data_IF_799537501379
#
_entry.id   IF_799537501379
#
_cell.length_a   1.000
_cell.length_b   1.000
_cell.length_c   1.000
_cell.angle_alpha   90.00
_cell.angle_beta   90.00
_cell.angle_gamma   90.00
#
_symmetry.space_group_name_H-M   'P 1'
#
loop_
_entity.id
_entity.type
_entity.pdbx_description
1 polymer ?
#
# COMPACT_ATOMS: atom_id res chain seq x y z
N UNK A 1 6.33 53.67 -1.80
CA UNK A 1 6.92 53.45 -0.61
C UNK A 1 7.28 52.44 -0.28
N UNK A 2 8.52 52.30 0.08
CA UNK A 2 9.81 50.60 0.56
C UNK A 2 9.56 50.38 1.93
N UNK A 3 8.70 49.37 2.43
CA UNK A 3 9.46 48.67 3.50
C UNK A 3 9.80 47.34 3.80
N UNK A 4 10.88 47.65 3.25
CA UNK A 4 12.08 46.31 3.38
C UNK A 4 11.80 46.03 5.15
N UNK A 5 11.56 44.72 5.45
CA UNK A 5 11.89 43.92 6.56
C UNK A 5 12.64 43.18 6.23
N UNK A 6 13.81 42.95 7.32
CA UNK A 6 15.12 42.12 7.49
C UNK A 6 14.69 40.56 7.67
N UNK A 7 15.78 39.63 6.77
CA UNK A 7 15.87 38.46 7.29
C UNK A 7 16.37 38.55 8.55
N UNK A 8 15.81 37.12 8.99
CA UNK A 8 16.44 36.31 9.96
C UNK A 8 16.61 34.99 9.93
N UNK A 9 17.90 34.95 9.47
CA UNK A 9 18.73 33.63 8.80
C UNK A 9 18.92 33.14 10.50
N UNK A 10 19.14 31.70 11.23
CA UNK A 10 19.88 31.12 11.87
C UNK A 10 19.58 29.43 11.98
N UNK A 11 20.54 28.48 12.45
CA UNK A 11 20.98 27.34 11.24
C UNK A 11 20.48 25.93 12.35
N UNK A 12 20.04 25.39 11.56
CA UNK A 12 20.22 23.84 11.53
C UNK A 12 21.30 23.38 12.76
N UNK A 13 20.75 22.60 13.56
CA UNK A 13 21.58 21.55 14.36
C UNK A 13 21.06 20.22 14.59
N UNK A 14 22.16 19.49 13.46
CA UNK A 14 21.44 17.87 13.53
C UNK A 14 22.07 17.04 14.60
N UNK A 15 22.06 16.33 15.48
CA UNK A 15 22.23 15.67 16.15
C UNK A 15 21.96 14.15 15.96
N UNK A 16 22.75 13.45 15.39
CA UNK A 16 22.74 11.99 15.14
C UNK A 16 23.79 11.25 15.56
N UNK A 17 23.19 10.26 16.27
CA UNK A 17 24.07 8.88 16.93
C UNK A 17 23.35 8.55 18.01
N UNK A 18 23.36 6.70 18.23
CA UNK A 18 23.35 5.75 17.25
C UNK A 18 22.81 4.58 18.51
N UNK A 19 22.03 3.68 18.29
CA UNK A 19 21.98 2.29 18.94
C UNK A 19 22.38 1.17 18.15
N UNK A 20 23.79 1.04 18.42
CA UNK A 20 24.02 -0.39 18.57
C UNK A 20 23.84 -1.39 19.45
N UNK A 21 22.85 -3.04 18.40
CA UNK A 21 22.36 -4.17 19.26
C UNK A 21 21.80 -5.11 18.78
N UNK A 22 21.75 -5.83 17.88
CA UNK A 22 21.07 -6.88 17.37
C UNK A 22 22.39 -7.98 17.26
N UNK A 23 22.41 -9.27 18.12
CA UNK A 23 23.00 -10.41 17.63
C UNK A 23 22.25 -11.41 18.69
N UNK A 24 22.22 -12.65 17.94
CA UNK A 24 21.70 -13.95 18.63
C UNK A 24 20.52 -14.44 18.82
N UNK A 25 20.10 -15.52 18.43
CA UNK A 25 20.63 -16.86 18.42
C UNK A 25 20.84 -17.44 17.00
N UNK A 26 21.40 -18.40 16.71
CA UNK A 26 22.12 -19.88 17.41
C UNK A 26 22.25 -20.63 16.55
N UNK A 27 23.36 -21.54 17.04
CA UNK A 27 23.37 -23.26 16.62
C UNK A 27 22.82 -23.88 15.35
N UNK A 28 23.91 -24.47 14.45
CA UNK A 28 23.80 -25.27 13.61
C UNK A 28 24.78 -25.93 14.29
N UNK A 29 24.12 -26.87 14.74
CA UNK A 29 24.84 -28.81 15.24
C UNK A 29 24.91 -29.73 14.10
N UNK A 30 25.84 -30.26 13.73
CA UNK A 30 26.25 -31.37 13.04
C UNK A 30 25.93 -32.17 13.71
N UNK A 31 25.80 -34.00 13.80
CA UNK A 31 26.13 -34.21 12.28
C UNK A 31 25.13 -35.58 12.14
N UNK A 32 25.22 -36.32 11.18
CA UNK A 32 25.28 -38.16 11.90
C UNK A 32 24.61 -38.78 10.36
N UNK A 33 25.83 -39.68 10.05
CA UNK A 33 25.65 -40.44 8.99
C UNK A 33 25.25 -41.62 8.71
N UNK A 34 24.93 -42.26 7.60
CA UNK A 34 24.33 -43.83 7.19
C UNK A 34 22.69 -44.32 7.37
N UNK A 35 22.60 -44.89 6.31
CA UNK A 35 21.93 -46.10 6.15
C UNK A 35 21.64 -46.40 4.77
N UNK A 36 22.42 -47.21 3.72
CA UNK A 36 21.49 -47.95 2.68
C UNK A 36 20.57 -48.75 2.97
N UNK A 37 19.50 -48.69 2.66
CA UNK A 37 18.27 -49.30 2.53
C UNK A 37 17.60 -49.68 1.23
N UNK A 38 17.98 -51.44 1.64
CA UNK A 38 17.45 -51.91 -0.09
C UNK A 38 15.88 -52.05 -0.26
N UNK A 39 15.82 -51.64 -1.39
CA UNK A 39 14.32 -51.52 -2.27
C UNK A 39 14.14 -52.90 -1.92
N UNK A 40 12.42 -52.78 -1.57
CA UNK A 40 11.34 -53.55 -2.02
C UNK A 40 9.96 -53.36 -2.51
N UNK A 41 9.20 -54.06 -3.78
CA UNK A 41 8.66 -53.12 -4.52
C UNK A 41 7.22 -53.54 -3.38
N UNK A 42 7.07 -52.28 -3.39
CA UNK A 42 5.44 -51.93 -2.68
C UNK A 42 4.59 -52.06 -4.06
N UNK A 43 3.81 -53.02 -4.00
CA UNK A 43 2.21 -52.20 -4.57
C UNK A 43 1.79 -51.40 -4.32
N UNK A 44 1.34 -50.28 -5.25
CA UNK A 44 0.87 -49.30 -5.48
C UNK A 44 -0.74 -49.63 -4.94
N UNK A 45 -1.19 -48.89 -4.26
CA UNK A 45 -2.84 -48.76 -4.01
C UNK A 45 -3.38 -47.15 -4.73
N UNK A 46 -4.06 -47.34 -5.76
CA UNK A 46 -4.93 -46.77 -6.57
C UNK A 46 -5.35 -45.32 -5.49
N UNK A 47 -4.69 -44.54 -6.05
CA UNK A 47 -4.46 -43.04 -5.05
C UNK A 47 -6.02 -42.55 -5.57
N UNK A 48 -7.29 -43.12 -4.63
CA UNK A 48 -8.56 -41.58 -4.72
C UNK A 48 -7.70 -40.38 -4.41
N UNK A 49 -8.41 -39.58 -5.50
CA UNK A 49 -8.37 -38.07 -5.67
C UNK A 49 -8.35 -37.76 -4.44
N UNK A 50 -7.10 -37.76 -3.23
CA UNK A 50 -7.49 -36.22 -2.41
C UNK A 50 -7.88 -34.68 -2.83
N UNK A 51 -9.49 -34.13 -2.35
CA UNK A 51 -9.29 -32.71 -2.74
C UNK A 51 -8.11 -31.78 -2.13
N UNK A 52 -7.46 -30.80 -2.79
CA UNK A 52 -6.33 -30.00 -2.96
C UNK A 52 -6.51 -29.22 -1.78
N UNK A 53 -6.07 -28.71 -0.83
CA UNK A 53 -6.65 -27.38 -0.19
C UNK A 53 -6.55 -26.11 -0.66
N UNK A 54 -7.88 -26.07 -0.75
CA UNK A 54 -8.58 -24.96 -1.70
C UNK A 54 -7.58 -23.62 -0.36
N UNK A 55 -6.68 -22.70 -1.17
CA UNK A 55 -5.82 -21.70 -0.56
C UNK A 55 -6.70 -20.75 -0.71
N UNK A 56 -7.66 -20.45 0.37
CA UNK A 56 -8.69 -19.16 0.48
C UNK A 56 -7.26 -17.68 0.74
N UNK A 57 -7.09 -17.45 -0.54
CA UNK A 57 -6.34 -15.95 -0.77
C UNK A 57 -7.37 -14.94 0.43
N UNK A 58 -6.45 -14.26 1.18
CA UNK A 58 -7.37 -13.02 1.41
C UNK A 58 -7.74 -12.16 0.89
N UNK A 59 -8.88 -11.94 1.05
CA UNK A 59 -9.22 -10.58 0.25
C UNK A 59 -9.53 -9.44 0.89
N UNK A 60 -8.26 -8.19 -0.02
CA UNK A 60 -7.93 -6.91 0.46
C UNK A 60 -9.39 -6.24 0.21
N UNK A 61 -9.08 -5.23 1.30
CA UNK A 61 -10.47 -4.60 0.91
C UNK A 61 -10.57 -3.57 -0.25
N UNK A 62 -11.42 -2.59 -0.93
CA UNK A 62 -11.51 -1.99 -1.57
C UNK A 62 -10.59 -0.50 -0.92
N UNK A 63 -9.66 0.18 -1.60
CA UNK A 63 -9.58 1.69 -1.15
C UNK A 63 -10.63 2.59 -1.01
N UNK A 64 -11.33 2.29 -2.33
CA UNK A 64 -12.47 3.25 -2.92
C UNK A 64 -14.02 2.81 -2.35
N UNK A 65 -14.72 3.37 -1.62
CA UNK A 65 -16.10 3.26 -1.78
C UNK A 65 -17.17 4.53 -2.04
N UNK A 66 -18.48 3.83 -2.18
CA UNK A 66 -19.38 5.32 -2.61
C UNK A 66 -20.08 5.26 -1.30
N UNK A 67 -20.57 6.58 -0.82
CA UNK A 67 -21.45 7.01 0.33
C UNK A 67 -22.26 7.49 -0.55
N UNK A 68 -23.52 7.85 0.54
CA UNK A 68 -24.53 8.77 -0.10
C UNK A 68 -24.82 10.30 1.19
N UNK A 69 -24.33 11.28 0.89
CA UNK A 69 -24.68 12.35 1.34
C UNK A 69 -25.90 13.56 0.77
N UNK A 70 -26.68 13.86 1.61
CA UNK A 70 -28.16 14.55 1.23
C UNK A 70 -28.11 15.64 0.61
N UNK A 71 -26.76 16.54 0.83
CA UNK A 71 -26.46 17.66 0.08
C UNK A 71 -25.85 17.71 -1.67
N UNK A 72 -24.54 16.39 -1.76
CA UNK A 72 -23.90 16.03 -3.11
C UNK A 72 -24.01 14.91 -3.29
N UNK A 73 -25.02 14.25 -3.29
CA UNK A 73 -25.49 12.75 -3.57
C UNK A 73 -24.81 11.72 -3.38
N UNK A 74 -24.64 11.08 -4.41
CA UNK A 74 -22.51 9.82 -4.39
C UNK A 74 -21.81 10.39 -4.31
N UNK A 75 -20.81 10.22 -3.25
CA UNK A 75 -19.76 10.93 -3.08
C UNK A 75 -18.85 9.78 -2.88
N UNK A 76 -17.48 9.60 -2.73
CA UNK A 76 -16.05 8.46 -2.81
C UNK A 76 -15.75 8.71 -1.60
N UNK A 77 -15.53 7.35 -1.15
CA UNK A 77 -14.90 7.72 0.55
C UNK A 77 -14.17 6.82 0.59
N UNK A 78 -12.74 6.87 1.64
CA UNK A 78 -11.84 5.32 1.79
C UNK A 78 -12.60 4.50 3.09
N UNK A 79 -12.02 3.22 3.13
CA UNK A 79 -12.60 2.77 4.05
C UNK A 79 -12.75 2.90 5.49
N UNK A 80 -12.23 4.17 5.86
CA UNK A 80 -12.32 4.97 7.09
C UNK A 80 -13.48 5.72 7.17
N UNK A 81 -14.32 5.94 5.98
CA UNK A 81 -15.27 6.93 5.79
C UNK A 81 -14.97 8.25 5.33
N UNK A 82 -13.83 8.90 5.27
CA UNK A 82 -13.50 9.63 4.99
C UNK A 82 -13.83 10.15 3.53
N UNK A 83 -14.49 11.22 3.21
CA UNK A 83 -13.85 11.62 1.81
C UNK A 83 -12.85 11.77 0.94
N UNK A 84 -13.03 11.42 -0.18
CA UNK A 84 -11.53 11.59 -1.28
C UNK A 84 -11.84 12.54 -1.94
N UNK A 85 -11.14 13.58 -1.99
CA UNK A 85 -10.86 15.02 -3.13
C UNK A 85 -9.51 14.66 -3.33
N UNK A 86 -10.29 15.23 -4.71
CA UNK A 86 -9.05 15.99 -6.04
C UNK A 86 -8.19 16.68 -6.31
N UNK A 87 -7.13 17.13 -5.95
CA UNK A 87 -6.40 18.72 -6.77
C UNK A 87 -6.81 19.32 -7.80
N UNK A 88 -7.08 20.17 -7.95
CA UNK A 88 -7.92 20.71 -9.22
C UNK A 88 -6.21 21.15 -10.55
N UNK A 89 -5.11 21.62 -9.81
CA UNK A 89 -3.77 21.36 -10.87
C UNK A 89 -3.31 20.13 -10.95
N UNK A 90 -3.51 18.90 -10.47
CA UNK A 90 -3.08 17.55 -10.93
C UNK A 90 -4.31 16.75 -12.25
N UNK A 91 -4.43 17.38 -12.49
CA UNK A 91 -5.51 17.27 -13.74
C UNK A 91 -4.52 16.17 -14.66
N UNK A 92 -5.30 14.86 -15.28
CA UNK A 92 -4.50 13.76 -16.53
C UNK A 92 -3.58 13.06 -15.66
N UNK A 93 -3.23 13.43 -14.13
CA UNK A 93 -2.02 12.35 -13.57
C UNK A 93 -1.00 13.68 -13.44
N UNK A 94 -0.90 14.42 -13.25
CA UNK A 94 0.21 15.17 -13.62
C UNK A 94 0.49 15.40 -11.71
N UNK A 95 1.52 15.10 -11.14
CA UNK A 95 1.86 15.38 -10.11
C UNK A 95 2.62 16.99 -9.71
N UNK A 96 1.70 17.88 -8.91
CA UNK A 96 2.00 19.23 -8.85
C UNK A 96 1.95 18.94 -7.30
N UNK A 97 1.23 18.76 -6.43
CA UNK A 97 1.16 18.62 -4.73
C UNK A 97 2.79 17.92 -4.28
N UNK A 98 3.46 18.49 -3.47
CA UNK A 98 4.59 17.33 -3.34
C UNK A 98 5.20 17.90 -2.03
N UNK A 99 6.16 17.57 -1.47
CA UNK A 99 6.92 18.27 0.19
C UNK A 99 5.65 18.60 1.00
N UNK A 100 5.45 19.58 1.40
CA UNK A 100 4.55 20.24 2.68
C UNK A 100 3.37 19.86 2.09
N UNK A 101 2.86 20.45 0.50
CA UNK A 101 1.27 20.54 0.21
C UNK A 101 1.05 19.15 0.22
N UNK A 102 1.23 17.76 0.73
CA UNK A 102 0.87 16.44 0.61
C UNK A 102 0.27 16.76 2.22
N UNK A 103 1.06 17.38 3.14
CA UNK A 103 0.28 17.16 4.45
C UNK A 103 -1.33 18.08 4.53
N UNK A 104 -1.28 19.04 3.58
CA UNK A 104 -2.78 19.91 3.22
C UNK A 104 -3.74 19.04 2.11
N UNK A 105 -3.16 18.24 1.52
CA UNK A 105 -4.31 17.52 0.77
C UNK A 105 -3.09 15.90 0.46
N UNK A 106 -3.73 15.27 1.66
CA UNK A 106 -2.95 13.92 1.92
C UNK A 106 -3.36 12.98 0.71
N UNK A 107 -2.52 11.92 -0.41
CA UNK A 107 -2.79 11.13 -1.22
C UNK A 107 -3.76 10.13 -0.58
N UNK A 108 -4.05 9.67 -1.16
CA UNK A 108 -5.15 8.52 -0.76
C UNK A 108 -3.87 6.94 -1.62
N UNK A 109 -3.30 6.73 -0.45
CA UNK A 109 -2.64 5.38 -0.93
C UNK A 109 -3.82 4.11 -0.46
N UNK A 110 -2.92 3.44 -1.75
CA UNK A 110 -3.68 1.99 -1.96
C UNK A 110 -2.37 0.88 -1.42
N UNK A 111 -2.69 -0.22 -1.05
CA UNK A 111 -2.06 -1.50 -0.75
C UNK A 111 -2.55 -2.78 -2.01
N UNK A 112 -3.38 -2.31 -2.43
CA UNK A 112 -3.95 -2.87 -3.74
C UNK A 112 -4.40 -2.39 -4.70
N UNK A 113 -3.12 -2.50 -5.80
CA UNK A 113 -3.63 -1.02 -7.43
C UNK A 113 -4.47 -1.91 -7.91
N UNK A 114 -4.52 -4.09 -7.94
CA UNK A 114 -5.16 -4.18 -9.09
C UNK A 114 -7.23 -4.47 -8.73
N UNK A 115 -7.41 -4.05 -7.47
CA UNK A 115 -8.83 -3.69 -6.97
C UNK A 115 -8.98 -2.49 -5.89
N UNK A 116 -8.59 -1.12 -6.80
CA UNK A 116 -9.03 -0.14 -5.72
C UNK A 116 -10.44 0.36 -5.78
N UNK A 117 -11.05 0.15 -6.00
CA UNK A 117 -12.97 -0.10 -5.78
C UNK A 117 -13.70 -1.00 -5.29
N UNK A 118 -14.40 -1.01 -4.44
CA UNK A 118 -15.73 -1.68 -4.63
C UNK A 118 -16.71 -1.56 -5.56
N UNK A 119 -17.54 -2.73 -5.81
CA UNK A 119 -18.76 -2.50 -6.59
C UNK A 119 -19.48 -1.28 -6.69
N UNK A 120 -19.95 -0.27 -7.53
CA UNK A 120 -20.90 0.81 -7.87
C UNK A 120 -20.27 1.88 -7.58
N UNK A 121 -18.59 2.20 -7.58
CA UNK A 121 -18.22 2.96 -7.96
C UNK A 121 -18.61 3.60 -9.72
N UNK A 122 -19.20 4.56 -10.00
CA UNK A 122 -19.18 4.82 -11.30
C UNK A 122 -18.12 5.87 -11.91
N UNK A 123 -17.04 5.55 -13.09
CA UNK A 123 -15.83 6.54 -13.44
C UNK A 123 -14.91 5.25 -13.46
N UNK A 124 -13.74 6.00 -14.09
CA UNK A 124 -12.52 4.98 -14.62
C UNK A 124 -11.43 5.47 -13.11
N UNK A 125 -11.58 4.18 -12.62
CA UNK A 125 -9.97 4.18 -11.36
C UNK A 125 -8.84 3.80 -11.60
N UNK A 126 -7.80 4.24 -11.44
CA UNK A 126 -6.57 3.57 -11.53
C UNK A 126 -5.43 3.93 -10.27
N UNK A 127 -4.11 3.39 -10.75
CA UNK A 127 -3.35 4.29 -9.79
C UNK A 127 -2.49 4.90 -10.48
N UNK A 128 -1.57 5.33 -9.55
CA UNK A 128 -0.23 6.10 -10.41
C UNK A 128 1.26 6.28 -9.01
N UNK A 129 2.10 6.03 -9.24
CA UNK A 129 3.02 5.84 -8.70
C UNK A 129 3.74 7.54 -7.95
N UNK A 130 3.78 7.42 -6.82
CA UNK A 130 3.81 8.52 -6.17
C UNK A 130 4.84 8.87 -4.45
N UNK A 131 5.67 9.73 -4.62
CA UNK A 131 6.25 9.63 -3.41
C UNK A 131 5.51 8.97 -2.30
N UNK A 132 5.43 8.02 -1.11
CA UNK A 132 4.91 6.98 -0.77
C UNK A 132 3.94 5.92 -0.95
N UNK A 133 3.67 5.26 -2.05
CA UNK A 133 3.23 4.55 -2.30
C UNK A 133 2.37 4.56 -3.85
N UNK A 134 1.62 3.65 -4.14
CA UNK A 134 0.81 3.53 -5.12
C UNK A 134 -0.81 4.65 -4.92
N UNK A 135 -0.75 5.61 -5.26
CA UNK A 135 -1.71 7.05 -4.95
C UNK A 135 -3.30 6.61 -5.89
N UNK A 136 -4.36 6.28 -5.57
CA UNK A 136 -5.64 6.02 -6.15
C UNK A 136 -5.75 7.20 -7.34
N UNK A 137 -6.23 7.07 -8.25
CA UNK A 137 -6.73 7.86 -9.59
C UNK A 137 -8.26 7.93 -9.43
N UNK A 138 -8.98 8.80 -9.68
CA UNK A 138 -10.34 8.84 -10.32
C UNK A 138 -10.65 9.86 -12.29
N UNK A 139 -10.87 8.81 -13.16
CA UNK A 139 -10.80 9.58 -14.19
C UNK A 139 -9.53 10.52 -14.24
N UNK A 140 -8.29 9.85 -14.25
CA UNK A 140 -7.34 10.35 -14.28
C UNK A 140 -6.81 11.64 -13.28
N UNK A 141 -7.86 11.74 -12.17
CA UNK A 141 -7.40 12.54 -11.26
C UNK A 141 -6.64 11.75 -9.93
N UNK A 142 -5.33 11.95 -9.73
CA UNK A 142 -5.06 11.77 -8.08
C UNK A 142 -6.22 11.98 -7.36
N UNK A 143 -6.62 11.42 -6.29
CA UNK A 143 -7.04 10.74 -5.01
C UNK A 143 -6.61 11.33 -4.06
#
# INVERSE_FOLDING_TARGET
MRKTLLLILAPVLLAACGSPGSAAPGGYGAPSATATATASPATSPTATPTPAPTTVRPTVAPGVLVARNAALGAILVNPQGRTLYYFVPERGGKLVCSGQCTSVWPPSFTANPSAPAAAGVSGQLGVIARAGGEQITYNRWPL
#
